data_IF_505520640690
#
_entry.id   IF_505520640690
#
_cell.length_a   1.000
_cell.length_b   1.000
_cell.length_c   1.000
_cell.angle_alpha   90.00
_cell.angle_beta   90.00
_cell.angle_gamma   90.00
#
_symmetry.space_group_name_H-M   'P 1'
#
loop_
_entity.id
_entity.type
_entity.pdbx_description
1 polymer ?
#
# COMPACT_ATOMS: atom_id res chain seq x y z
N UNK A 1 -7.68 -15.09 -6.94
CA UNK A 1 -7.09 -15.35 -5.54
C UNK A 1 -7.00 -14.00 -4.43
N UNK A 2 -6.77 -14.13 -3.37
CA UNK A 2 -7.00 -12.56 -2.83
C UNK A 2 -5.26 -13.01 -1.68
N UNK A 3 -5.11 -11.70 -1.65
CA UNK A 3 -3.78 -11.77 -1.08
C UNK A 3 -4.02 -10.68 -0.16
N UNK A 4 -3.24 -11.26 1.39
CA UNK A 4 -2.95 -9.75 2.35
C UNK A 4 -2.21 -9.36 2.26
N UNK A 5 -2.42 -8.23 2.66
CA UNK A 5 -1.75 -6.76 2.41
C UNK A 5 -1.71 -5.92 4.06
N UNK A 6 -0.28 -5.71 4.27
CA UNK A 6 -0.50 -4.82 5.58
C UNK A 6 0.07 -3.53 5.54
N UNK A 7 -0.42 -2.81 5.72
CA UNK A 7 0.28 -1.19 5.44
C UNK A 7 0.72 -0.45 6.93
N UNK A 8 1.84 -0.58 6.83
CA UNK A 8 2.46 -0.26 8.45
C UNK A 8 2.80 1.66 8.14
N UNK A 9 2.45 2.44 8.91
CA UNK A 9 3.18 3.60 8.90
C UNK A 9 4.39 4.02 9.62
N UNK A 10 5.02 4.16 8.55
CA UNK A 10 6.43 4.52 8.98
C UNK A 10 6.87 5.78 8.88
N UNK A 11 7.44 6.21 10.01
CA UNK A 11 8.06 7.47 10.13
C UNK A 11 9.36 8.15 8.80
N UNK A 12 10.13 6.65 8.55
CA UNK A 12 11.29 6.62 7.64
C UNK A 12 11.21 5.59 6.44
N UNK A 13 10.90 5.83 5.29
CA UNK A 13 11.25 5.18 4.21
C UNK A 13 12.67 5.23 3.54
N UNK A 14 13.34 3.69 3.64
CA UNK A 14 14.85 3.66 3.49
C UNK A 14 15.23 4.19 1.87
N UNK A 15 15.95 5.04 1.63
CA UNK A 15 16.22 5.54 0.42
C UNK A 15 16.29 4.53 -0.89
N UNK A 16 16.57 3.61 -0.14
CA UNK A 16 16.50 1.86 -1.73
C UNK A 16 15.11 1.56 -1.82
N UNK A 17 14.03 2.28 -1.02
CA UNK A 17 12.86 1.84 -1.57
C UNK A 17 12.21 2.50 -1.96
N UNK A 18 11.34 1.89 -2.83
CA UNK A 18 10.24 2.53 -4.36
C UNK A 18 8.90 3.27 -3.95
N UNK A 19 9.25 4.36 -3.26
CA UNK A 19 7.55 4.88 -3.19
C UNK A 19 6.98 5.30 -4.18
N UNK A 20 5.79 4.93 -4.21
CA UNK A 20 4.71 5.57 -5.12
C UNK A 20 4.18 6.32 -4.28
N UNK A 21 3.34 7.74 -5.13
CA UNK A 21 2.19 8.49 -4.72
C UNK A 21 1.15 7.76 -4.82
N UNK A 22 0.22 7.71 -3.67
CA UNK A 22 -1.25 7.58 -3.71
C UNK A 22 -2.00 7.89 -5.44
N UNK A 23 -1.12 8.90 -5.86
CA UNK A 23 -2.55 9.66 -7.14
C UNK A 23 -1.44 8.31 -8.22
N UNK A 24 -0.30 7.56 -7.74
CA UNK A 24 -0.06 6.61 -9.10
C UNK A 24 -0.18 5.62 -8.87
N UNK A 25 -1.00 4.79 -7.76
CA UNK A 25 -1.85 3.74 -7.53
C UNK A 25 -3.28 3.75 -9.03
N UNK A 26 -3.46 2.37 -8.64
CA UNK A 26 -4.44 2.09 -10.08
C UNK A 26 -5.99 2.14 -8.97
N UNK A 27 -6.70 2.66 -9.83
CA UNK A 27 -7.64 2.87 -9.23
C UNK A 27 -8.67 2.05 -8.35
N UNK A 28 -8.01 0.54 -8.70
CA UNK A 28 -8.45 -0.43 -7.22
C UNK A 28 -7.96 -0.48 -6.10
N UNK A 29 -6.46 0.45 -6.52
CA UNK A 29 -6.12 0.27 -5.30
C UNK A 29 -6.11 1.71 -4.11
N UNK A 30 -6.46 2.69 -4.68
CA UNK A 30 -7.11 3.82 -4.20
C UNK A 30 -8.24 3.87 -3.79
N UNK A 31 -9.09 2.79 -4.30
CA UNK A 31 -10.59 2.12 -3.69
C UNK A 31 -10.24 1.60 -2.36
N UNK A 32 -9.48 0.71 -2.33
CA UNK A 32 -9.16 0.08 -0.81
C UNK A 32 -8.45 0.57 0.03
N UNK A 33 -7.52 1.04 -0.39
CA UNK A 33 -6.30 1.96 0.34
C UNK A 33 -7.10 2.59 1.77
N UNK A 34 -8.39 3.26 2.12
CA UNK A 34 -8.78 3.96 3.19
C UNK A 34 -9.36 2.61 3.99
N UNK A 35 -9.53 1.54 3.31
CA UNK A 35 -9.95 -0.01 4.39
C UNK A 35 -8.58 0.04 4.72
N UNK A 36 -7.68 -0.13 4.28
CA UNK A 36 -6.46 -1.00 4.90
C UNK A 36 -5.50 0.10 5.27
N UNK A 37 -6.13 1.70 5.48
CA UNK A 37 -5.39 2.46 6.31
C UNK A 37 -6.15 2.26 7.82
N UNK A 38 -7.52 2.14 7.96
CA UNK A 38 -8.02 2.10 9.06
C UNK A 38 -7.73 0.52 9.39
N UNK A 39 -7.55 -0.95 8.43
CA UNK A 39 -7.45 -2.16 8.99
C UNK A 39 -6.47 -2.01 8.66
N UNK A 40 -5.03 -2.44 9.78
CA UNK A 40 -3.74 -2.74 9.26
C UNK A 40 -3.37 -4.23 8.50
N UNK A 41 -4.54 -4.57 8.61
CA UNK A 41 -4.55 -6.36 7.84
C UNK A 41 -5.70 -6.54 7.00
N UNK A 42 -5.48 -6.29 5.52
CA UNK A 42 -6.99 -6.90 5.00
C UNK A 42 -6.83 -7.73 4.15
N UNK A 43 -7.77 -8.41 3.36
CA UNK A 43 -7.34 -9.49 2.52
C UNK A 43 -8.07 -8.80 1.11
N UNK A 44 -7.41 -8.44 0.44
CA UNK A 44 -7.66 -7.76 -1.22
C UNK A 44 -7.52 -8.83 -1.97
N UNK A 45 -7.82 -8.45 -3.63
CA UNK A 45 -7.96 -9.04 -4.72
C UNK A 45 -6.59 -8.74 -5.24
N UNK A 46 -6.28 -10.16 -5.74
CA UNK A 46 -4.43 -10.00 -6.37
C UNK A 46 -4.33 -9.20 -7.40
N UNK A 47 -5.31 -8.48 -8.06
CA UNK A 47 -5.23 -7.60 -8.86
C UNK A 47 -4.98 -6.04 -8.41
N UNK A 48 -5.41 -6.12 -7.15
CA UNK A 48 -5.13 -4.65 -5.88
C UNK A 48 -3.94 -5.42 -5.23
N UNK A 49 -3.50 -6.22 -5.09
CA UNK A 49 -2.22 -6.54 -4.24
C UNK A 49 -1.06 -5.98 -5.90
N UNK A 50 -1.10 -6.59 -6.79
CA UNK A 50 -0.30 -6.22 -7.87
C UNK A 50 0.13 -5.19 -7.96
N UNK A 51 -0.58 -4.20 -7.69
CA UNK A 51 -0.32 -2.30 -8.05
C UNK A 51 0.13 -2.02 -6.31
N UNK A 52 0.76 -2.77 -5.94
CA UNK A 52 1.55 -2.86 -4.22
C UNK A 52 2.67 -3.50 -4.36
N UNK A 53 2.55 -4.39 -4.32
CA UNK A 53 3.74 -5.32 -5.12
C UNK A 53 5.32 -4.83 -5.55
N UNK A 54 5.37 -3.27 -5.83
CA UNK A 54 6.05 -3.21 -5.93
C UNK A 54 6.66 -1.72 -5.42
N UNK A 55 5.85 -0.89 -4.41
CA UNK A 55 6.51 0.29 -4.06
C UNK A 55 5.35 0.11 -2.74
N UNK A 56 6.21 1.09 -2.00
CA UNK A 56 5.59 1.57 -0.73
C UNK A 56 4.91 3.11 -0.82
N UNK A 57 3.92 3.22 0.06
CA UNK A 57 3.16 4.46 -0.33
C UNK A 57 3.53 5.47 0.56
N UNK A 58 3.03 6.71 -0.35
CA UNK A 58 3.30 8.05 0.44
C UNK A 58 2.55 8.97 0.22
N UNK A 59 1.14 9.20 1.62
CA UNK A 59 0.21 10.15 1.32
C UNK A 59 0.27 11.47 2.37
N UNK A 60 0.26 12.83 1.70
CA UNK A 60 0.76 13.91 2.39
C UNK A 60 2.00 14.20 2.89
N UNK A 61 1.91 13.69 3.78
CA UNK A 61 3.66 13.88 5.03
C UNK A 61 3.52 12.29 5.37
N UNK A 62 2.79 11.66 5.37
CA UNK A 62 3.09 10.01 6.30
C UNK A 62 3.56 9.00 5.39
N UNK A 63 4.32 8.77 5.43
CA UNK A 63 4.81 7.13 4.96
C UNK A 63 4.11 5.78 5.38
N UNK A 64 3.92 4.90 4.13
CA UNK A 64 3.42 3.65 4.77
C UNK A 64 4.15 2.75 3.85
N UNK A 65 4.65 1.70 4.79
CA UNK A 65 5.04 0.49 4.25
C UNK A 65 4.83 -0.55 3.64
N UNK A 66 4.29 -0.92 2.57
CA UNK A 66 3.45 -1.99 2.20
C UNK A 66 4.39 -3.58 1.88
N UNK A 67 3.49 -4.47 2.76
CA UNK A 67 3.62 -5.54 2.59
C UNK A 67 3.19 -6.41 1.94
N UNK A 68 3.09 -7.18 1.07
CA UNK A 68 1.73 -8.17 0.29
C UNK A 68 2.45 -9.55 0.62
N UNK A 69 1.67 -10.76 1.55
CA UNK A 69 1.56 -11.62 1.29
C UNK A 69 0.90 -12.81 1.21
#
# INVERSE_FOLDING_TARGET
MSKTITLERVDDVPADSRVCHYDELGERAKAELPSLTESTDDAVESAVAEGFHTCDLVKYTDYYEVSVH
#
